data_IF_377548816638
#
_entry.id   IF_377548816638
#
_cell.length_a   1.000
_cell.length_b   1.000
_cell.length_c   1.000
_cell.angle_alpha   90.00
_cell.angle_beta   90.00
_cell.angle_gamma   90.00
#
_symmetry.space_group_name_H-M   'P 1'
#
loop_
_entity.id
_entity.type
_entity.pdbx_description
1 polymer ?
#
# COMPACT_ATOMS: atom_id res chain seq x y z
N UNK A 1 -35.15 -17.84 -20.37
CA UNK A 1 -34.79 -16.71 -20.54
C UNK A 1 -35.31 -15.98 -19.02
N UNK A 2 -34.48 -16.75 -18.18
CA UNK A 2 -34.27 -15.91 -16.55
C UNK A 2 -33.98 -14.60 -16.83
N UNK A 3 -35.42 -13.89 -15.90
CA UNK A 3 -35.18 -12.63 -16.35
C UNK A 3 -34.95 -11.82 -14.49
N UNK A 4 -33.43 -12.42 -14.34
CA UNK A 4 -33.50 -11.86 -13.13
C UNK A 4 -31.84 -10.83 -13.19
N UNK A 5 -31.93 -9.75 -13.29
CA UNK A 5 -30.40 -9.34 -13.80
C UNK A 5 -29.82 -9.52 -11.93
N UNK A 6 -28.17 -9.85 -12.76
CA UNK A 6 -27.19 -10.32 -11.58
C UNK A 6 -27.35 -11.73 -11.07
N UNK A 7 -28.06 -12.66 -11.53
CA UNK A 7 -27.87 -14.34 -11.99
C UNK A 7 -26.66 -14.29 -12.26
N UNK A 8 -25.29 -14.79 -11.86
CA UNK A 8 -24.09 -15.68 -12.13
C UNK A 8 -24.23 -17.06 -11.78
N UNK A 9 -24.02 -17.64 -12.80
CA UNK A 9 -23.63 -18.87 -12.73
C UNK A 9 -22.04 -19.33 -12.29
N UNK A 10 -21.36 -20.06 -11.46
CA UNK A 10 -20.32 -20.68 -10.56
C UNK A 10 -19.76 -20.38 -11.59
N UNK A 11 -19.87 -21.23 -13.17
CA UNK A 11 -19.50 -21.81 -14.50
C UNK A 11 -18.40 -20.41 -14.63
N UNK A 12 -19.36 -19.37 -14.88
CA UNK A 12 -18.58 -18.40 -15.64
C UNK A 12 -17.67 -17.34 -15.12
N UNK A 13 -17.14 -17.75 -13.62
CA UNK A 13 -15.87 -17.43 -12.87
C UNK A 13 -14.74 -18.18 -13.08
N UNK A 14 -14.92 -19.52 -13.62
CA UNK A 14 -13.57 -20.43 -13.78
C UNK A 14 -12.96 -19.76 -14.25
N UNK A 15 -12.74 -19.04 -15.65
CA UNK A 15 -11.67 -18.44 -16.15
C UNK A 15 -10.80 -17.62 -14.89
N UNK A 16 -11.51 -17.09 -14.56
CA UNK A 16 -10.72 -15.81 -13.57
C UNK A 16 -10.07 -16.81 -12.29
N UNK A 17 -11.00 -17.35 -11.95
CA UNK A 17 -10.21 -18.34 -10.85
C UNK A 17 -9.11 -18.98 -11.72
N UNK A 18 -8.90 -19.59 -12.39
CA UNK A 18 -8.03 -19.98 -13.25
C UNK A 18 -6.98 -19.02 -13.36
N UNK A 19 -7.29 -17.88 -13.92
CA UNK A 19 -6.02 -16.76 -14.35
C UNK A 19 -5.16 -16.86 -12.58
N UNK A 20 -6.10 -16.50 -11.94
CA UNK A 20 -5.63 -16.47 -10.42
C UNK A 20 -5.09 -17.19 -9.55
N UNK A 21 -5.04 -18.65 -10.18
CA UNK A 21 -4.61 -19.78 -9.96
C UNK A 21 -3.20 -19.71 -10.30
N UNK A 22 -3.07 -19.49 -11.62
CA UNK A 22 -1.70 -19.14 -12.13
C UNK A 22 -1.12 -17.84 -12.01
N UNK A 23 -1.62 -17.36 -11.18
CA UNK A 23 -0.73 -16.00 -11.17
C UNK A 23 -0.36 -14.96 -12.42
N UNK A 24 -1.63 -15.22 -13.45
CA UNK A 24 -1.39 -14.58 -14.64
C UNK A 24 -1.00 -13.45 -14.80
N UNK A 25 -1.86 -12.67 -13.70
CA UNK A 25 -2.22 -10.98 -13.04
C UNK A 25 -1.19 -11.15 -12.14
N UNK A 26 0.00 -10.41 -12.48
CA UNK A 26 0.95 -10.43 -11.02
C UNK A 26 0.67 -9.31 -10.70
N UNK A 27 0.13 -8.65 -9.96
CA UNK A 27 -0.18 -7.43 -9.30
C UNK A 27 -1.21 -7.97 -7.99
N UNK A 28 -1.68 -9.63 -8.10
CA UNK A 28 -2.51 -10.19 -7.42
C UNK A 28 -1.56 -10.59 -6.29
N UNK A 29 -0.17 -10.42 -6.45
CA UNK A 29 0.72 -11.17 -5.61
C UNK A 29 1.31 -9.85 -4.47
N UNK A 30 0.37 -8.50 -4.76
CA UNK A 30 0.65 -7.33 -4.17
C UNK A 30 2.41 -6.91 -4.35
N UNK A 31 2.66 -5.85 -3.92
CA UNK A 31 3.60 -5.11 -3.86
C UNK A 31 4.37 -5.19 -2.49
N UNK A 32 5.88 -5.48 -1.80
CA UNK A 32 6.31 -5.34 -1.33
C UNK A 32 6.16 -4.06 -0.86
N UNK A 33 6.70 -4.27 0.67
CA UNK A 33 6.76 -2.85 1.59
C UNK A 33 7.65 -2.41 1.51
N UNK A 34 8.96 -3.13 0.78
CA UNK A 34 10.54 -2.50 1.30
C UNK A 34 10.82 -3.23 2.52
N UNK A 35 10.47 -3.42 3.73
CA UNK A 35 10.79 -4.34 4.51
C UNK A 35 10.77 -5.88 4.24
N UNK A 36 11.94 -6.81 4.48
CA UNK A 36 11.83 -8.46 4.16
C UNK A 36 11.05 -8.79 5.26
N UNK A 37 11.37 -8.50 6.11
CA UNK A 37 10.37 -9.15 7.43
C UNK A 37 9.07 -9.10 7.52
N UNK A 38 8.77 -8.04 6.84
CA UNK A 38 7.08 -7.55 6.70
C UNK A 38 6.51 -8.19 5.41
N UNK A 39 7.19 -8.42 4.35
CA UNK A 39 7.00 -8.96 2.65
C UNK A 39 6.53 -10.34 2.99
N UNK A 40 7.04 -11.11 3.91
CA UNK A 40 6.74 -12.49 4.46
C UNK A 40 5.75 -12.62 4.62
N UNK A 41 5.01 -11.84 5.31
CA UNK A 41 3.78 -11.67 6.36
C UNK A 41 2.56 -10.59 5.42
N UNK A 42 3.13 -9.79 4.58
CA UNK A 42 2.17 -9.10 4.31
C UNK A 42 2.73 -8.34 3.16
N UNK A 43 1.75 -7.87 2.04
CA UNK A 43 1.91 -7.39 1.20
C UNK A 43 1.26 -6.63 0.20
N UNK A 44 1.66 -5.24 -0.53
CA UNK A 44 0.04 -4.17 -0.39
C UNK A 44 -0.47 -4.74 -2.13
N UNK A 45 -1.94 -5.29 -1.60
CA UNK A 45 -2.60 -5.58 -2.87
C UNK A 45 -3.65 -4.35 -3.47
N UNK A 46 -3.02 -3.70 -4.79
CA UNK A 46 -4.18 -2.91 -5.24
C UNK A 46 -5.73 -3.16 -4.79
N UNK A 47 -6.24 -1.83 -5.02
CA UNK A 47 -7.54 -2.08 -4.88
C UNK A 47 -8.42 -2.08 -3.23
N UNK A 48 -7.58 -2.93 -2.45
CA UNK A 48 -7.49 -3.16 -0.83
C UNK A 48 -7.81 -2.35 0.15
N UNK A 49 -8.57 -2.43 1.34
CA UNK A 49 -8.61 -1.25 1.77
C UNK A 49 -7.05 -2.08 3.31
N UNK A 50 -6.07 -1.43 3.47
CA UNK A 50 -4.91 -1.57 4.38
C UNK A 50 -5.14 -0.59 5.50
N UNK A 51 -5.26 -1.47 6.84
CA UNK A 51 -5.67 -0.66 8.12
C UNK A 51 -4.55 -0.49 9.54
N UNK A 52 -3.84 0.30 9.43
CA UNK A 52 -2.59 0.30 10.32
C UNK A 52 -3.08 1.24 11.45
N UNK A 53 -3.02 0.30 12.59
CA UNK A 53 -3.56 0.08 14.28
C UNK A 53 -2.69 0.71 15.46
N UNK A 54 -2.38 1.18 16.31
CA UNK A 54 -1.72 1.12 17.37
C UNK A 54 -1.36 2.13 18.54
N UNK A 55 -0.90 2.10 19.61
CA UNK A 55 -0.91 2.80 20.81
C UNK A 55 -0.72 3.98 19.92
N UNK A 56 -0.90 5.34 20.54
CA UNK A 56 -0.76 6.20 20.82
C UNK A 56 1.13 6.91 20.38
N UNK A 57 1.49 8.25 19.88
CA UNK A 57 3.04 7.58 19.98
C UNK A 57 3.79 7.04 19.32
N UNK A 58 3.48 5.73 19.20
CA UNK A 58 3.75 4.21 18.14
C UNK A 58 4.42 4.56 17.33
N UNK A 59 4.64 6.21 16.53
CA UNK A 59 4.92 6.18 14.97
C UNK A 59 4.47 5.77 13.79
N UNK A 60 3.05 5.54 13.81
CA UNK A 60 2.59 4.66 12.80
C UNK A 60 2.13 6.07 11.76
N UNK A 61 2.36 7.34 11.68
CA UNK A 61 2.53 8.03 10.56
C UNK A 61 3.92 7.95 10.09
N UNK A 62 5.07 7.73 10.71
CA UNK A 62 6.34 7.85 10.37
C UNK A 62 6.55 6.49 9.55
N UNK A 63 5.91 5.24 9.98
CA UNK A 63 5.60 4.48 9.46
C UNK A 63 5.24 4.08 8.36
N UNK A 64 3.94 4.93 8.00
CA UNK A 64 3.24 5.11 6.66
C UNK A 64 3.88 5.98 6.05
N UNK A 65 4.39 6.71 6.02
CA UNK A 65 5.10 7.39 5.30
C UNK A 65 6.42 7.02 4.61
N UNK A 66 7.40 6.04 5.69
CA UNK A 66 8.52 5.33 5.17
C UNK A 66 7.68 4.40 4.07
N UNK A 67 6.92 3.23 4.47
CA UNK A 67 5.96 2.62 3.77
C UNK A 67 5.70 3.31 1.93
N UNK A 68 4.77 4.43 1.80
CA UNK A 68 4.87 5.08 0.72
C UNK A 68 6.05 5.50 0.10
N UNK A 69 6.70 5.84 0.90
CA UNK A 69 8.45 6.02 -0.18
C UNK A 69 9.23 4.79 -0.49
N UNK A 70 8.81 4.14 0.34
CA UNK A 70 9.22 2.88 -0.85
C UNK A 70 8.34 1.96 -1.29
N UNK A 71 7.05 2.25 -1.66
CA UNK A 71 6.61 1.71 -2.76
C UNK A 71 6.56 2.72 -3.98
N UNK A 72 6.71 4.15 -3.55
CA UNK A 72 6.80 4.92 -4.39
C UNK A 72 8.16 4.89 -5.29
N UNK A 73 9.61 4.07 -4.48
CA UNK A 73 10.91 4.34 -5.15
C UNK A 73 11.18 2.82 -6.02
N UNK A 74 9.82 1.81 -5.51
CA UNK A 74 10.00 0.68 -5.91
C UNK A 74 8.98 0.42 -7.43
N UNK A 75 7.87 0.98 -7.26
CA UNK A 75 6.95 0.41 -8.53
C UNK A 75 6.13 2.19 -8.99
N UNK A 76 6.80 3.44 -8.67
CA UNK A 76 6.58 4.67 -8.97
C UNK A 76 4.84 5.09 -8.88
N UNK A 77 4.65 4.46 -7.68
CA UNK A 77 2.96 4.73 -7.34
C UNK A 77 2.57 6.35 -6.43
N UNK A 78 1.31 7.04 -6.89
CA UNK A 78 1.29 7.98 -6.79
C UNK A 78 0.08 8.66 -5.64
N UNK A 79 0.66 8.58 -4.60
CA UNK A 79 -0.68 8.91 -3.46
C UNK A 79 -0.49 10.16 -3.16
N UNK A 80 -2.28 10.19 -2.98
CA UNK A 80 -2.75 11.06 -2.22
C UNK A 80 -2.96 11.31 -0.42
N UNK A 81 -2.30 12.10 0.23
CA UNK A 81 -2.06 12.33 1.47
C UNK A 81 -3.52 13.31 2.17
N UNK A 82 -4.06 12.66 3.51
CA UNK A 82 -4.94 13.77 4.14
C UNK A 82 -4.11 13.48 5.27
N UNK A 83 -3.06 14.23 5.97
CA UNK A 83 -2.87 14.40 6.99
C UNK A 83 -3.72 15.58 8.16
N UNK A 84 -4.62 14.77 9.02
CA UNK A 84 -5.34 16.00 10.14
C UNK A 84 -4.30 16.34 11.46
N UNK A 85 -3.08 15.78 11.45
CA UNK A 85 -2.40 15.93 12.84
C UNK A 85 -1.25 16.74 12.21
N UNK A 86 -0.31 16.71 11.15
CA UNK A 86 0.72 17.78 10.55
C UNK A 86 0.25 18.97 9.85
N UNK A 87 0.92 19.93 9.62
CA UNK A 87 0.96 21.20 8.98
C UNK A 87 1.35 20.18 7.43
N UNK A 88 0.95 20.58 6.28
CA UNK A 88 1.43 20.14 5.14
C UNK A 88 3.01 20.46 4.72
N UNK A 89 3.27 21.62 5.23
CA UNK A 89 4.68 22.22 4.98
C UNK A 89 6.22 21.27 6.25
N UNK A 90 5.21 20.52 7.23
CA UNK A 90 6.29 19.56 8.11
C UNK A 90 5.76 18.63 7.98
N UNK A 91 5.09 17.97 7.06
CA UNK A 91 4.59 16.56 6.43
C UNK A 91 5.33 16.51 5.36
N UNK A 92 5.52 17.27 4.23
CA UNK A 92 6.12 17.45 3.23
C UNK A 92 7.85 17.22 3.38
N UNK A 93 8.15 17.96 4.29
CA UNK A 93 9.52 17.94 5.13
C UNK A 93 9.92 16.35 5.24
N UNK A 94 8.75 15.74 6.13
CA UNK A 94 9.33 14.37 6.82
C UNK A 94 9.36 13.83 5.46
N UNK A 95 8.93 13.30 4.46
CA UNK A 95 8.31 12.84 3.72
C UNK A 95 10.09 12.96 2.54
N UNK A 96 10.29 13.85 2.32
CA UNK A 96 11.66 14.33 1.64
C UNK A 96 12.63 13.67 2.73
N UNK A 97 12.77 13.86 3.89
CA UNK A 97 13.85 13.03 5.09
C UNK A 97 13.78 11.92 4.38
N UNK A 98 12.80 10.99 4.46
CA UNK A 98 12.97 9.87 4.04
C UNK A 98 12.99 9.22 2.44
N UNK A 99 12.60 10.15 1.48
CA UNK A 99 12.97 9.65 0.22
C UNK A 99 14.64 10.25 -0.52
N UNK A 100 15.27 11.17 0.49
CA UNK A 100 16.44 11.21 -0.06
C UNK A 100 17.17 10.83 1.55
N UNK A 101 16.65 9.62 1.93
CA UNK A 101 17.11 9.13 3.17
C UNK A 101 18.58 9.97 3.82
N UNK A 102 18.26 11.39 3.88
CA UNK A 102 18.96 12.43 4.99
C UNK A 102 18.41 13.30 5.98
N UNK A 103 18.48 13.30 7.21
CA UNK A 103 17.86 14.43 8.24
C UNK A 103 17.67 15.65 7.36
N UNK A 104 17.01 16.66 7.62
CA UNK A 104 17.29 18.01 7.34
C UNK A 104 18.63 18.76 8.67
N UNK A 105 18.32 18.30 10.03
CA UNK A 105 19.20 18.65 10.80
C UNK A 105 19.81 17.75 11.29
N UNK A 106 21.24 17.88 11.17
CA UNK A 106 22.26 17.00 11.65
C UNK A 106 21.73 16.92 13.20
N UNK A 107 21.54 16.07 13.71
CA UNK A 107 21.43 15.54 15.60
C UNK A 107 22.46 16.37 15.91
N UNK A 108 22.98 16.79 17.00
CA UNK A 108 23.72 17.26 17.99
C UNK A 108 23.90 15.94 19.13
#
# INVERSE_FOLDING_TARGET
>A
MFPIRGLLNFSNFFPDITDYYHCIQGFELGVSTGWRALDDLYNIVPGELTVITGVPNSGKSEWIDALLCNINERCGWTFALCSMENKVEDHARKLLEKHIKKPFFNSR
#
